data_IF_917530467531
#
_entry.id   IF_917530467531
#
_cell.length_a   1.000
_cell.length_b   1.000
_cell.length_c   1.000
_cell.angle_alpha   90.00
_cell.angle_beta   90.00
_cell.angle_gamma   90.00
#
_symmetry.space_group_name_H-M   'P 1'
#
loop_
_entity.id
_entity.type
_entity.pdbx_description
1 polymer ?
#
# COMPACT_ATOMS: atom_id res chain seq x y z
N UNK A 1 19.70 10.84 9.68
CA UNK A 1 20.12 12.31 11.16
C UNK A 1 19.78 11.72 12.50
N UNK A 2 19.13 12.88 12.87
CA UNK A 2 18.53 12.36 14.42
C UNK A 2 16.54 12.31 14.50
N UNK A 3 16.29 12.03 13.27
CA UNK A 3 15.03 12.02 13.02
C UNK A 3 13.98 10.60 14.15
N UNK A 4 13.00 11.11 14.27
CA UNK A 4 11.91 10.49 14.96
C UNK A 4 10.74 10.12 14.96
N UNK A 5 10.72 8.92 15.04
CA UNK A 5 9.08 8.37 14.95
C UNK A 5 8.31 7.79 16.10
N UNK A 6 6.65 8.20 16.30
CA UNK A 6 6.10 7.82 17.38
C UNK A 6 5.06 6.97 17.12
N UNK A 7 5.24 6.01 16.41
CA UNK A 7 4.81 4.72 15.61
C UNK A 7 5.61 3.47 15.86
N UNK A 8 4.48 2.37 15.88
CA UNK A 8 4.58 1.17 15.01
C UNK A 8 5.52 1.39 13.36
N UNK A 9 6.77 0.73 12.90
CA UNK A 9 7.15 0.89 12.32
C UNK A 9 7.19 -0.69 11.35
N UNK A 10 6.80 -0.09 10.04
CA UNK A 10 7.11 -1.97 9.58
C UNK A 10 7.07 -1.93 7.76
N UNK A 11 8.00 -3.27 7.57
CA UNK A 11 8.13 -3.34 5.93
C UNK A 11 8.31 -4.56 5.97
N UNK A 12 8.44 -5.27 4.99
CA UNK A 12 8.81 -6.63 4.14
C UNK A 12 10.38 -6.62 3.92
N UNK A 13 10.84 -5.65 4.27
CA UNK A 13 12.65 -5.72 3.45
C UNK A 13 13.08 -5.09 4.67
N UNK A 14 13.71 -3.92 4.57
CA UNK A 14 14.71 -3.16 5.32
C UNK A 14 14.45 -2.19 5.87
N UNK A 15 14.66 -2.01 7.18
CA UNK A 15 14.48 -0.75 8.42
C UNK A 15 16.28 -0.20 8.48
N UNK A 16 16.56 0.69 8.13
CA UNK A 16 18.00 1.45 8.74
C UNK A 16 17.49 2.70 9.55
N UNK A 17 18.36 2.28 10.85
CA UNK A 17 18.12 3.84 11.94
C UNK A 17 20.01 3.71 12.07
N UNK A 18 20.21 5.13 11.70
CA UNK A 18 21.45 5.53 12.10
C UNK A 18 21.26 7.17 12.68
N UNK A 19 22.83 7.26 13.03
CA UNK A 19 23.14 8.92 13.64
C UNK A 19 22.08 8.79 15.17
N UNK A 20 21.13 9.65 15.48
CA UNK A 20 20.30 9.29 16.56
C UNK A 20 19.38 9.45 16.50
N UNK A 21 18.72 8.39 15.17
CA UNK A 21 17.18 8.28 15.31
C UNK A 21 16.81 7.48 16.01
N UNK A 22 15.37 7.46 16.32
CA UNK A 22 14.60 7.44 17.71
C UNK A 22 13.23 6.50 17.20
N UNK A 23 12.97 5.85 17.07
CA UNK A 23 11.57 5.00 17.27
C UNK A 23 10.95 5.06 18.54
N UNK A 24 9.68 5.09 19.11
CA UNK A 24 8.84 4.99 19.65
C UNK A 24 7.83 4.51 19.92
N UNK A 25 8.07 2.97 19.56
CA UNK A 25 7.24 2.44 18.97
C UNK A 25 7.44 0.95 18.47
N UNK A 26 6.97 -0.17 18.09
CA UNK A 26 7.40 -1.33 18.08
C UNK A 26 8.34 -1.48 16.38
N UNK A 27 9.06 -2.16 16.16
CA UNK A 27 10.00 -2.51 14.72
C UNK A 27 9.95 -3.44 14.16
N UNK A 28 9.41 -3.83 12.99
CA UNK A 28 9.15 -5.02 12.54
C UNK A 28 9.39 -5.21 10.72
N UNK A 29 10.45 -5.26 10.75
CA UNK A 29 11.56 -6.10 9.05
C UNK A 29 12.24 -7.06 8.83
N UNK A 30 12.11 -7.49 7.80
CA UNK A 30 13.29 -8.86 7.85
C UNK A 30 15.07 -8.26 8.35
N UNK A 31 14.90 -7.23 7.39
CA UNK A 31 16.29 -6.72 7.99
C UNK A 31 16.44 -5.76 8.86
N UNK A 32 16.75 -5.56 9.77
CA UNK A 32 16.76 -4.19 10.90
C UNK A 32 18.15 -3.61 11.55
N UNK A 33 18.46 -2.67 10.49
CA UNK A 33 19.95 -1.93 10.77
C UNK A 33 19.98 -1.02 11.61
N UNK A 34 20.88 -1.21 13.04
CA UNK A 34 21.07 0.08 14.11
C UNK A 34 22.39 0.40 13.77
N UNK A 35 22.57 1.92 13.77
CA UNK A 35 24.21 2.43 13.79
C UNK A 35 23.99 3.71 14.84
N UNK A 36 25.24 3.93 14.84
CA UNK A 36 25.57 5.65 15.41
C UNK A 36 24.91 5.31 17.24
N UNK A 37 24.06 6.25 17.59
CA UNK A 37 23.74 6.37 18.34
C UNK A 37 21.98 5.74 18.01
N UNK A 38 21.27 5.26 17.45
CA UNK A 38 20.29 4.76 16.97
C UNK A 38 19.17 4.46 18.46
N UNK A 39 17.99 4.74 18.46
CA UNK A 39 17.18 3.78 19.56
C UNK A 39 15.96 3.61 19.46
N UNK A 40 15.55 1.96 19.53
CA UNK A 40 14.63 1.79 19.50
C UNK A 40 13.59 1.30 21.07
N UNK A 41 12.85 2.11 20.90
CA UNK A 41 12.08 2.00 22.72
C UNK A 41 10.81 1.47 22.11
N UNK A 42 10.93 -0.04 21.60
CA UNK A 42 9.86 -0.99 21.58
C UNK A 42 10.86 -2.22 21.48
N UNK A 43 9.79 -3.14 20.88
CA UNK A 43 9.72 -4.76 20.65
C UNK A 43 10.50 -4.86 19.12
N UNK A 44 11.68 -5.11 18.73
CA UNK A 44 11.99 -5.51 17.77
C UNK A 44 11.84 -6.91 16.56
N UNK A 45 11.15 -7.36 15.92
CA UNK A 45 10.58 -8.61 15.18
C UNK A 45 11.66 -8.32 13.68
N UNK A 46 12.71 -9.53 13.80
CA UNK A 46 13.27 -9.50 12.25
C UNK A 46 13.61 -11.17 11.86
N UNK A 47 14.21 -11.39 11.00
CA UNK A 47 15.10 -12.21 10.66
C UNK A 47 16.50 -11.86 10.75
N UNK A 48 17.43 -10.85 10.40
CA UNK A 48 18.66 -10.31 10.24
C UNK A 48 18.64 -9.25 10.81
N UNK A 49 19.37 -9.21 12.67
CA UNK A 49 19.62 -8.26 12.98
C UNK A 49 21.23 -7.64 12.97
N UNK A 50 21.58 -6.49 12.44
CA UNK A 50 22.63 -6.07 12.77
C UNK A 50 22.71 -4.41 13.98
N UNK A 51 23.43 -4.27 14.71
CA UNK A 51 23.70 -3.77 15.71
C UNK A 51 24.87 -3.13 15.42
N UNK A 52 25.58 -1.63 15.48
CA UNK A 52 26.92 -0.86 15.18
C UNK A 52 26.65 0.18 16.51
N UNK A 53 27.84 1.00 16.39
CA UNK A 53 27.69 1.81 17.71
C UNK A 53 26.89 1.73 18.64
N UNK A 54 26.56 2.43 19.15
CA UNK A 54 25.86 2.88 20.42
C UNK A 54 24.60 2.88 20.46
N UNK A 55 24.15 1.93 19.38
CA UNK A 55 22.20 1.51 19.17
C UNK A 55 21.92 1.30 20.66
N UNK A 56 20.68 1.43 20.72
CA UNK A 56 19.65 0.81 21.80
C UNK A 56 18.48 0.17 21.65
N UNK A 57 18.21 -0.92 21.50
CA UNK A 57 16.85 -1.27 22.02
C UNK A 57 16.72 -1.75 23.31
N UNK A 58 15.28 -1.15 24.08
CA UNK A 58 14.64 -1.35 25.11
C UNK A 58 13.89 -2.59 25.33
N UNK A 59 13.19 -3.27 24.34
CA UNK A 59 12.21 -4.09 24.37
C UNK A 59 12.79 -5.16 24.26
N UNK A 60 11.90 -6.37 23.47
CA UNK A 60 12.44 -7.75 23.42
C UNK A 60 12.85 -7.73 21.86
N UNK A 61 14.23 -8.74 21.50
CA UNK A 61 14.06 -8.69 20.41
C UNK A 61 14.33 -10.34 19.85
N UNK A 62 13.10 -10.21 19.01
CA UNK A 62 12.22 -11.47 18.30
C UNK A 62 12.57 -11.50 17.24
N UNK A 63 13.40 -12.60 16.90
CA UNK A 63 13.85 -13.08 15.55
C UNK A 63 12.40 -14.32 15.05
N UNK A 64 11.38 -13.45 14.71
CA UNK A 64 10.24 -13.69 13.91
C UNK A 64 10.25 -12.68 13.15
N UNK A 65 10.06 -12.41 11.37
CA UNK A 65 10.00 -11.97 10.58
C UNK A 65 8.78 -11.74 10.60
N UNK A 66 7.72 -11.09 11.13
CA UNK A 66 6.24 -10.54 10.30
C UNK A 66 6.49 -9.95 9.12
N UNK A 67 5.14 -10.66 7.97
CA UNK A 67 5.39 -10.04 6.89
C UNK A 67 3.82 -9.42 6.92
N UNK A 68 3.32 -8.24 6.58
CA UNK A 68 2.17 -7.75 5.82
C UNK A 68 1.88 -7.87 4.31
N UNK A 69 0.58 -8.50 4.45
CA UNK A 69 -0.01 -7.97 2.83
C UNK A 69 0.64 -7.62 1.82
N UNK A 70 1.66 -7.88 1.07
CA UNK A 70 2.12 -7.32 0.10
C UNK A 70 1.74 -6.63 -1.04
N UNK A 71 0.18 -6.93 -1.17
CA UNK A 71 -0.43 -6.09 -2.32
C UNK A 71 -1.69 -5.13 -1.52
N UNK A 72 -1.07 -3.74 -2.02
CA UNK A 72 -1.31 -2.84 -1.44
C UNK A 72 -3.07 -2.88 -2.51
N UNK A 73 -3.89 -1.96 -1.68
CA UNK A 73 -5.09 -1.67 -2.75
C UNK A 73 -4.68 -0.79 -4.08
N UNK A 74 -4.77 -1.04 -5.50
CA UNK A 74 -5.10 -0.72 -6.56
C UNK A 74 -5.96 0.74 -6.37
N UNK A 75 -5.08 1.86 -7.08
CA UNK A 75 -5.05 2.96 -6.52
C UNK A 75 -6.17 3.62 -8.26
N UNK A 76 -5.78 2.19 -9.07
CA UNK A 76 -6.42 2.86 -10.62
C UNK A 76 -7.74 3.37 -10.83
N UNK A 77 -8.84 2.16 -10.12
CA UNK A 77 -10.11 2.39 -10.12
C UNK A 77 -10.70 4.19 -9.43
N UNK A 78 -10.06 4.32 -7.94
CA UNK A 78 -10.07 5.40 -7.58
C UNK A 78 -9.74 6.88 -8.08
N UNK A 79 -8.42 6.45 -8.96
CA UNK A 79 -7.75 7.70 -9.49
C UNK A 79 -8.87 8.03 -11.12
N UNK A 80 -9.57 6.76 -11.42
CA UNK A 80 -10.46 7.43 -12.68
C UNK A 80 -11.49 8.02 -11.88
N UNK A 81 -12.39 7.23 -11.10
CA UNK A 81 -12.90 8.26 -9.81
C UNK A 81 -13.34 9.56 -9.34
N UNK A 82 -12.20 9.66 -8.55
CA UNK A 82 -11.52 10.81 -8.82
C UNK A 82 -11.64 12.28 -9.36
N UNK A 83 -10.55 11.80 -10.95
CA UNK A 83 -11.09 12.26 -12.34
C UNK A 83 -11.81 13.08 -12.90
N UNK A 84 -12.75 11.95 -12.75
CA UNK A 84 -14.34 12.24 -13.19
C UNK A 84 -15.26 13.10 -12.55
N UNK A 85 -15.14 12.22 -11.42
CA UNK A 85 -16.05 13.14 -10.29
C UNK A 85 -15.39 13.78 -8.80
N UNK A 86 -14.74 14.98 -9.10
CA UNK A 86 -13.95 15.83 -8.15
C UNK A 86 -14.75 17.01 -7.44
N UNK A 87 -14.36 17.83 -6.57
CA UNK A 87 -15.38 19.50 -6.34
C UNK A 87 -14.18 20.03 -6.63
N UNK A 88 -13.23 19.86 -7.33
CA UNK A 88 -12.30 21.15 -7.69
C UNK A 88 -12.73 22.26 -8.36
N UNK A 89 -13.97 22.55 -8.63
CA UNK A 89 -15.04 23.50 -8.86
C UNK A 89 -15.42 24.52 -7.40
N UNK A 90 -14.76 23.71 -6.14
CA UNK A 90 -15.41 23.69 -5.18
C UNK A 90 -14.43 24.66 -4.28
N UNK A 91 -12.93 24.69 -4.88
CA UNK A 91 -12.06 25.21 -4.40
C UNK A 91 -12.47 26.72 -4.44
N UNK A 92 -11.83 27.74 -3.05
CA UNK A 92 -12.19 28.87 -2.63
C UNK A 92 -11.01 29.59 -3.72
N UNK A 93 -11.27 30.79 -3.91
CA UNK A 93 -9.90 31.64 -3.58
C UNK A 93 -9.17 31.66 -2.57
N UNK A 94 -7.60 31.80 -2.49
CA UNK A 94 -7.21 32.07 -1.41
C UNK A 94 -7.27 33.13 -0.84
N UNK A 95 -7.49 33.44 0.50
CA UNK A 95 -7.19 34.68 1.32
C UNK A 95 -6.27 35.63 0.66
N UNK A 96 -5.66 35.90 -0.26
CA UNK A 96 -4.91 36.84 -1.26
C UNK A 96 -5.64 37.33 -2.85
N UNK A 97 -7.05 36.22 -2.57
CA UNK A 97 -7.62 36.61 -3.98
C UNK A 97 -7.34 35.71 -4.97
N UNK A 98 -6.28 34.75 -5.14
CA UNK A 98 -5.55 34.31 -5.87
C UNK A 98 -6.26 32.56 -6.16
N UNK A 99 -5.87 32.24 -7.72
CA UNK A 99 -6.32 31.01 -8.23
C UNK A 99 -5.65 29.82 -7.23
N UNK A 100 -5.97 28.88 -6.49
CA UNK A 100 -4.87 27.95 -6.26
C UNK A 100 -4.79 26.94 -6.75
N UNK A 101 -5.82 26.22 -7.98
CA UNK A 101 -5.14 25.69 -8.77
C UNK A 101 -5.16 25.58 -10.47
N UNK A 102 -4.42 25.21 -11.52
CA UNK A 102 -4.40 26.25 -12.54
C UNK A 102 -4.98 24.79 -13.43
N UNK A 103 -4.67 25.30 -15.03
CA UNK A 103 -5.56 24.79 -16.12
C UNK A 103 -4.69 22.78 -16.07
N UNK A 104 -3.54 22.98 -15.74
CA UNK A 104 -3.19 21.75 -15.79
C UNK A 104 -3.01 20.65 -14.50
N UNK A 105 -3.79 21.28 -13.70
CA UNK A 105 -4.92 20.69 -12.41
C UNK A 105 -3.58 20.79 -11.21
N UNK A 106 -2.55 21.59 -10.91
CA UNK A 106 -1.76 22.06 -10.31
C UNK A 106 -2.45 22.63 -9.37
N UNK A 107 -2.42 22.06 -7.60
CA UNK A 107 -2.86 23.13 -7.30
C UNK A 107 -1.27 23.47 -6.26
N UNK A 108 -1.14 24.71 -5.96
CA UNK A 108 -0.31 25.52 -5.86
C UNK A 108 -0.76 26.91 -4.83
N UNK A 109 0.16 26.85 -3.40
CA UNK A 109 -0.05 27.82 -2.11
C UNK A 109 1.29 28.27 -2.01
N UNK A 110 1.31 29.69 -2.65
CA UNK A 110 3.18 30.40 -1.77
C UNK A 110 2.49 31.40 -1.18
N UNK A 111 3.97 32.52 -0.94
CA UNK A 111 3.93 33.75 -0.39
C UNK A 111 3.34 34.05 0.65
N UNK A 112 2.96 33.25 1.77
CA UNK A 112 2.14 33.01 2.67
C UNK A 112 1.01 33.21 2.63
N UNK A 113 0.18 32.74 1.38
CA UNK A 113 -1.06 32.70 1.34
C UNK A 113 -1.32 31.65 2.29
N UNK A 114 -2.99 31.90 2.31
CA UNK A 114 -3.65 30.75 2.75
C UNK A 114 -5.20 30.70 1.94
N UNK A 115 -5.60 28.97 2.16
CA UNK A 115 -6.85 28.45 1.76
C UNK A 115 -7.49 27.20 2.60
N UNK A 116 -8.94 27.54 2.58
CA UNK A 116 -9.35 26.05 3.42
C UNK A 116 -10.20 25.60 2.07
N UNK A 117 -10.25 23.70 2.42
CA UNK A 117 -10.38 23.24 1.70
C UNK A 117 -11.85 22.77 2.88
N UNK A 118 -13.20 22.83 1.39
CA UNK A 118 -13.93 22.30 2.46
C UNK A 118 -14.64 20.89 2.34
N UNK A 119 -15.22 19.55 2.95
CA UNK A 119 -15.83 18.58 2.54
C UNK A 119 -15.59 18.10 1.06
N UNK A 120 -15.09 17.20 0.46
CA UNK A 120 -15.34 16.77 -0.99
C UNK A 120 -14.10 15.69 -1.12
N UNK A 121 -14.14 15.62 -2.37
CA UNK A 121 -13.03 14.47 -3.29
C UNK A 121 -12.43 16.09 -4.28
N UNK A 122 -11.30 15.67 -3.82
CA UNK A 122 -10.10 16.57 -4.84
C UNK A 122 -9.37 15.91 -5.96
N UNK A 123 -9.10 16.60 -7.13
CA UNK A 123 -8.14 15.57 -7.96
C UNK A 123 -7.12 16.61 -8.31
N UNK A 124 -5.43 16.19 -8.24
CA UNK A 124 -4.74 17.03 -8.64
C UNK A 124 -3.51 16.08 -9.30
N UNK A 125 -2.94 16.99 -10.46
CA UNK A 125 -1.91 16.27 -11.42
C UNK A 125 -0.78 16.54 -10.20
N UNK A 126 -0.52 17.52 -9.56
CA UNK A 126 0.51 18.31 -8.58
C UNK A 126 0.00 18.36 -7.73
N UNK A 127 0.56 18.76 -6.28
CA UNK A 127 0.55 19.99 -4.88
C UNK A 127 1.54 20.16 -4.57
N UNK A 128 1.93 21.46 -4.08
CA UNK A 128 2.77 22.58 -4.23
C UNK A 128 2.17 23.17 -2.80
N UNK A 129 3.02 23.43 -1.64
CA UNK A 129 2.70 24.40 -0.58
C UNK A 129 4.00 24.73 -0.13
N UNK A 130 4.24 26.08 -0.19
CA UNK A 130 5.60 26.74 0.05
C UNK A 130 5.11 27.69 0.44
N UNK A 131 6.57 28.76 1.27
CA UNK A 131 6.75 30.13 1.39
C UNK A 131 5.50 30.14 2.57
N UNK A 132 5.52 29.57 3.86
CA UNK A 132 5.35 29.72 5.03
C UNK A 132 3.65 29.71 4.60
N UNK A 133 2.98 29.03 3.38
CA UNK A 133 1.41 28.73 3.07
C UNK A 133 0.68 28.00 3.80
N UNK A 134 -0.45 28.33 4.16
CA UNK A 134 -1.44 27.40 4.91
C UNK A 134 -2.59 26.79 3.76
N UNK A 135 -2.71 25.72 3.70
CA UNK A 135 -3.96 24.52 3.66
C UNK A 135 -4.77 24.27 4.85
N UNK A 136 -6.02 24.67 5.39
CA UNK A 136 -6.79 24.56 6.07
C UNK A 136 -7.93 23.55 5.57
N UNK A 137 -8.38 22.33 6.32
CA UNK A 137 -9.16 21.58 6.23
C UNK A 137 -10.73 21.60 6.67
N UNK A 138 -11.85 21.65 6.67
CA UNK A 138 -12.75 21.83 6.92
C UNK A 138 -13.93 20.28 6.94
N UNK A 139 -13.84 19.72 7.67
CA UNK A 139 -14.74 18.42 6.97
C UNK A 139 -13.60 17.81 6.70
N UNK A 140 -14.27 16.30 5.36
CA UNK A 140 -14.34 15.15 5.52
C UNK A 140 -13.10 15.55 3.99
N UNK A 141 -12.05 15.53 3.61
CA UNK A 141 -11.42 16.04 2.69
C UNK A 141 -10.54 14.99 2.34
N UNK A 142 -10.91 14.56 0.97
CA UNK A 142 -10.00 12.92 0.12
C UNK A 142 -9.08 13.69 -0.94
N UNK A 143 -8.17 13.50 -1.19
CA UNK A 143 -6.76 14.24 -2.25
C UNK A 143 -6.98 13.26 -2.98
N UNK A 144 -6.66 12.93 -4.35
CA UNK A 144 -6.01 12.33 -5.15
C UNK A 144 -5.17 13.15 -5.88
N UNK A 145 -4.06 12.23 -5.54
CA UNK A 145 -2.34 13.30 -6.30
C UNK A 145 -2.39 12.22 -7.32
N UNK A 146 -1.82 12.63 -8.11
CA UNK A 146 -1.03 11.48 -9.89
C UNK A 146 0.27 11.83 -9.08
N UNK A 147 0.95 13.07 -9.02
CA UNK A 147 2.24 13.49 -9.09
C UNK A 147 2.23 13.58 -7.65
N UNK A 148 3.63 14.44 -7.75
CA UNK A 148 4.43 15.02 -6.14
C UNK A 148 3.29 15.98 -5.34
N UNK A 149 3.62 15.42 -4.05
CA UNK A 149 3.16 16.40 -3.31
C UNK A 149 3.82 17.05 -2.19
N UNK A 150 4.22 18.15 -2.78
CA UNK A 150 5.70 18.78 -1.77
C UNK A 150 4.93 19.98 -0.55
N UNK A 151 5.13 19.60 0.45
CA UNK A 151 5.48 20.77 1.78
C UNK A 151 6.50 21.25 1.92
N UNK A 152 6.94 22.60 2.10
CA UNK A 152 8.32 23.22 1.87
C UNK A 152 7.98 24.61 2.95
N UNK A 153 9.48 25.08 2.64
CA UNK A 153 9.48 26.66 2.92
C UNK A 153 8.38 27.25 4.49
N UNK A 154 8.20 26.23 5.46
CA UNK A 154 8.17 26.42 6.84
C UNK A 154 6.31 26.50 6.93
N UNK A 155 5.62 25.73 5.72
CA UNK A 155 4.24 25.60 5.37
C UNK A 155 3.51 24.79 6.15
N UNK A 156 2.40 24.74 6.44
CA UNK A 156 1.55 23.44 6.52
C UNK A 156 0.06 23.16 5.96
N UNK A 157 0.04 21.99 5.75
CA UNK A 157 -1.27 21.10 5.77
C UNK A 157 -1.90 20.59 6.78
N UNK A 158 -2.52 21.21 7.13
CA UNK A 158 -4.17 20.66 8.05
C UNK A 158 -3.29 21.06 9.40
N UNK A 159 -2.48 21.62 9.31
CA UNK A 159 -1.21 21.66 11.20
C UNK A 159 -1.82 22.02 12.13
N UNK A 160 -3.14 22.77 11.98
CA UNK A 160 -3.83 23.06 13.02
C UNK A 160 -5.12 21.58 13.29
N UNK A 161 -5.52 21.23 12.48
CA UNK A 161 -6.87 20.13 12.21
C UNK A 161 -6.57 18.87 12.67
N UNK A 162 -7.30 17.93 12.84
CA UNK A 162 -7.26 16.00 12.46
C UNK A 162 -6.89 15.68 11.78
N UNK A 163 -5.40 14.95 11.63
CA UNK A 163 -5.13 14.00 10.88
C UNK A 163 -6.01 13.55 9.77
N UNK A 164 -7.43 12.71 10.47
CA UNK A 164 -8.84 12.11 10.07
C UNK A 164 -9.39 13.00 8.78
N UNK A 165 -9.73 13.90 9.29
CA UNK A 165 -10.04 14.91 8.38
C UNK A 165 -9.86 15.43 7.25
N UNK A 166 -8.25 14.41 6.65
CA UNK A 166 -7.94 14.78 5.32
C UNK A 166 -7.07 13.25 5.29
N UNK A 167 -7.13 12.37 3.97
CA UNK A 167 -6.68 11.40 3.37
C UNK A 167 -6.11 12.14 1.57
N UNK A 168 -4.98 11.75 1.81
CA UNK A 168 -4.30 11.67 0.70
C UNK A 168 -3.60 10.58 -0.31
N UNK A 169 -4.18 10.09 -1.30
CA UNK A 169 -3.96 8.86 -2.29
C UNK A 169 -2.60 9.78 -2.95
N UNK A 170 -1.80 9.33 -2.96
CA UNK A 170 -0.62 8.95 -4.36
C UNK A 170 -0.25 8.41 -5.48
N UNK A 171 -0.40 7.88 -6.31
CA UNK A 171 0.04 6.95 -7.43
C UNK A 171 0.66 7.44 -8.34
N UNK A 172 2.10 6.67 -8.37
CA UNK A 172 2.90 7.30 -9.05
C UNK A 172 2.96 6.13 -10.41
N UNK A 173 2.02 4.87 -10.69
CA UNK A 173 1.81 4.57 -11.82
C UNK A 173 1.08 5.14 -12.83
N UNK A 174 0.31 6.63 -12.63
CA UNK A 174 -0.13 7.22 -13.59
C UNK A 174 0.66 8.50 -14.25
N UNK A 175 1.60 8.52 -13.90
CA UNK A 175 2.72 8.94 -14.90
C UNK A 175 3.49 10.26 -14.06
N UNK A 176 3.86 10.15 -13.17
CA UNK A 176 4.40 11.46 -12.49
C UNK A 176 5.96 11.09 -11.31
N UNK A 177 6.61 11.64 -10.57
CA UNK A 177 7.63 11.12 -9.75
C UNK A 177 7.01 10.74 -8.65
N UNK A 178 5.75 10.58 -8.33
CA UNK A 178 4.82 10.13 -7.26
C UNK A 178 6.10 9.90 -5.91
N UNK A 179 5.94 11.30 -5.32
CA UNK A 179 6.83 11.26 -3.59
C UNK A 179 5.92 11.79 -3.20
N UNK A 180 6.20 11.67 -2.18
CA UNK A 180 5.08 12.43 -1.28
C UNK A 180 6.45 13.49 0.09
N UNK A 181 6.97 14.77 -0.04
CA UNK A 181 7.69 15.46 0.23
C UNK A 181 7.71 16.22 1.30
N UNK A 182 7.77 16.35 2.82
CA UNK A 182 7.71 17.47 3.93
C UNK A 182 9.25 17.66 3.77
N UNK A 183 9.59 18.93 4.04
CA UNK A 183 10.70 19.61 4.00
C UNK A 183 11.04 21.34 4.92
N UNK A 184 12.01 21.30 5.36
CA UNK A 184 12.57 22.45 6.15
C UNK A 184 11.50 22.32 7.08
N UNK A 185 10.98 23.42 7.76
CA UNK A 185 10.01 23.38 9.21
C UNK A 185 8.60 23.15 9.06
N UNK A 186 8.05 22.33 8.22
CA UNK A 186 7.09 22.18 7.25
C UNK A 186 5.92 21.36 8.57
N UNK A 187 4.76 21.67 8.67
CA UNK A 187 3.81 20.60 9.29
C UNK A 187 2.98 19.67 8.26
N UNK A 188 2.58 18.57 8.40
CA UNK A 188 1.23 17.91 7.53
C UNK A 188 0.50 17.08 8.42
N UNK A 189 -0.66 17.26 8.48
CA UNK A 189 -1.81 16.47 9.01
C UNK A 189 -2.40 15.49 8.27
N UNK A 190 -2.42 14.07 7.93
CA UNK A 190 -3.20 13.57 7.40
C UNK A 190 -2.47 12.14 6.88
N UNK A 191 -4.00 11.17 6.73
CA UNK A 191 -3.52 9.91 6.11
C UNK A 191 -3.42 10.18 5.30
N UNK A 192 -2.04 9.58 4.66
CA UNK A 192 -1.67 8.95 3.41
C UNK A 192 -1.20 7.75 2.89
N UNK A 193 -1.90 7.58 1.98
CA UNK A 193 -1.97 6.22 1.26
C UNK A 193 -1.48 6.33 0.16
N UNK A 194 -0.05 6.02 -0.13
CA UNK A 194 0.81 6.26 -1.66
C UNK A 194 1.31 5.07 -2.40
N UNK A 195 1.10 3.88 -2.60
CA UNK A 195 1.89 2.52 -2.03
C UNK A 195 2.62 2.03 -3.33
N UNK A 196 2.50 2.93 -4.39
CA UNK A 196 3.62 3.04 -5.11
C UNK A 196 5.34 4.38 -5.33
N UNK A 197 4.81 4.71 -4.09
CA UNK A 197 5.25 6.17 -3.61
C UNK A 197 6.24 5.94 -2.91
N UNK A 198 7.25 6.79 -2.55
CA UNK A 198 8.46 7.33 -1.83
C UNK A 198 7.75 8.39 -1.04
N UNK A 199 8.00 8.15 0.47
CA UNK A 199 7.50 8.85 1.60
C UNK A 199 8.57 9.69 1.86
N UNK A 200 8.94 11.17 2.14
CA UNK A 200 9.91 11.51 2.85
C UNK A 200 9.65 12.59 3.46
N UNK A 201 10.31 12.81 4.49
CA UNK A 201 10.51 13.64 5.98
C UNK A 201 11.77 14.40 6.26
N UNK A 202 11.83 15.37 5.74
CA UNK A 202 13.40 15.54 6.47
C UNK A 202 13.24 17.36 7.00
N UNK A 203 14.21 18.11 7.48
CA UNK A 203 14.58 19.50 7.87
C UNK A 203 14.12 18.64 9.26
N UNK A 204 13.57 19.64 9.87
CA UNK A 204 12.84 19.99 11.04
C UNK A 204 11.05 19.76 10.70
N UNK A 205 10.38 19.05 10.27
CA UNK A 205 9.53 18.90 9.08
C UNK A 205 8.28 17.95 10.19
N UNK A 206 7.11 18.46 10.65
CA UNK A 206 6.36 17.50 11.49
C UNK A 206 5.16 16.77 10.70
N UNK A 207 4.97 15.73 10.66
CA UNK A 207 4.12 14.33 10.18
C UNK A 207 3.46 13.97 11.49
N UNK A 208 1.96 14.32 11.26
CA UNK A 208 1.01 13.39 11.92
C UNK A 208 0.18 12.49 11.03
N UNK A 209 -0.23 11.39 11.43
CA UNK A 209 -1.20 10.46 11.00
C UNK A 209 -0.46 9.21 10.81
N UNK A 210 -1.61 8.41 9.32
CA UNK A 210 -0.72 7.08 8.79
C UNK A 210 -0.12 7.18 7.98
N UNK A 211 0.90 6.21 7.75
CA UNK A 211 1.40 6.27 6.07
C UNK A 211 1.75 5.49 6.02
N UNK A 212 1.22 5.17 4.68
CA UNK A 212 1.48 3.63 3.66
C UNK A 212 2.16 4.70 2.31
N UNK A 213 3.32 3.42 2.20
CA UNK A 213 3.84 3.51 0.70
C UNK A 213 4.73 2.76 0.42
N UNK A 214 5.86 2.74 -0.77
CA UNK A 214 6.28 1.74 -1.35
C UNK A 214 7.77 1.80 -0.75
N UNK A 215 8.65 3.25 0.11
CA UNK A 215 9.43 3.23 0.94
C UNK A 215 9.29 4.87 2.09
N UNK A 216 9.49 4.70 3.10
CA UNK A 216 9.69 5.44 4.05
C UNK A 216 11.15 6.24 3.88
N UNK A 217 11.09 7.49 4.15
CA UNK A 217 12.42 8.16 4.81
C UNK A 217 12.40 9.49 5.67
N UNK A 218 13.19 8.99 6.65
CA UNK A 218 12.62 10.17 7.74
C UNK A 218 14.52 11.09 7.71
N UNK A 219 14.66 12.05 7.29
CA UNK A 219 15.96 12.60 7.73
C UNK A 219 16.16 13.84 8.58
N UNK A 220 17.08 14.50 8.75
CA UNK A 220 17.28 15.67 9.60
C UNK A 220 16.95 15.77 11.23
N UNK A 221 16.50 16.62 11.80
CA UNK A 221 15.52 16.82 12.95
C UNK A 221 13.64 16.24 12.73
N UNK A 222 13.49 15.93 11.60
CA UNK A 222 12.01 15.64 10.93
C UNK A 222 10.95 14.35 12.00
N UNK A 223 10.00 14.70 11.93
CA UNK A 223 9.16 13.86 13.10
C UNK A 223 7.83 13.32 12.57
N UNK A 224 7.29 11.94 12.51
CA UNK A 224 6.52 11.06 12.14
C UNK A 224 5.98 10.50 13.69
N UNK A 225 4.72 10.91 13.92
CA UNK A 225 3.44 10.75 14.83
C UNK A 225 2.31 10.12 14.78
N UNK A 226 1.94 9.28 15.31
CA UNK A 226 0.28 8.53 14.44
C UNK A 226 -0.46 9.11 16.06
N UNK A 227 -1.70 9.50 15.59
CA UNK A 227 -3.03 10.16 16.39
C UNK A 227 -3.13 9.00 17.51
N UNK A 228 -3.58 9.37 18.71
CA UNK A 228 -4.11 8.93 20.05
C UNK A 228 -5.41 7.54 19.44
N UNK A 229 -5.69 7.59 18.12
CA UNK A 229 -6.73 7.13 17.95
C UNK A 229 -5.86 6.15 16.86
N UNK A 230 -5.84 4.72 17.57
CA UNK A 230 -5.48 3.89 16.41
C UNK A 230 -6.57 3.86 15.34
N UNK A 231 -6.14 3.48 13.96
CA UNK A 231 -6.79 3.12 12.60
C UNK A 231 -6.27 1.64 13.13
N UNK A 232 -7.41 0.28 13.26
CA UNK A 232 -6.98 -0.72 13.48
C UNK A 232 -5.89 -1.00 12.43
N UNK A 233 -4.89 -1.56 12.99
CA UNK A 233 -4.00 -2.28 11.85
C UNK A 233 -4.60 -3.48 11.13
N UNK A 234 -4.28 -3.18 9.56
CA UNK A 234 -5.14 -4.25 8.61
C UNK A 234 -4.77 -5.61 9.64
N UNK A 235 -5.69 -6.64 9.75
CA UNK A 235 -5.10 -7.44 10.38
C UNK A 235 -4.01 -8.71 9.95
N UNK A 236 -2.86 -8.44 10.58
CA UNK A 236 -1.66 -8.85 10.32
C UNK A 236 -1.92 -10.37 10.48
N UNK A 237 -2.34 -11.04 8.80
CA UNK A 237 -2.83 -12.15 8.60
C UNK A 237 -1.67 -12.81 8.51
N UNK A 238 -1.17 -13.96 9.08
CA UNK A 238 -0.91 -15.10 8.94
C UNK A 238 -1.02 -15.82 7.57
N UNK A 239 -0.41 -14.83 6.40
CA UNK A 239 -0.54 -15.42 4.88
C UNK A 239 -0.34 -16.55 4.85
N UNK A 240 0.58 -17.25 5.81
CA UNK A 240 0.99 -18.56 5.01
C UNK A 240 -0.17 -20.04 5.97
N UNK A 241 -1.05 -19.09 6.59
CA UNK A 241 -1.63 -20.97 7.02
C UNK A 241 -2.73 -20.86 6.22
N UNK A 242 -3.83 -19.76 5.54
CA UNK A 242 -4.42 -20.25 4.65
C UNK A 242 -3.82 -20.94 3.32
N UNK A 243 -2.60 -20.00 2.83
CA UNK A 243 -1.97 -20.41 1.51
C UNK A 243 -1.80 -22.12 1.58
N UNK A 244 -1.39 -22.50 2.62
CA UNK A 244 -1.35 -24.15 3.25
C UNK A 244 -2.25 -25.30 2.65
N UNK A 245 -3.39 -24.19 2.84
CA UNK A 245 -5.07 -24.91 2.93
C UNK A 245 -5.35 -25.26 1.44
N UNK A 246 -4.58 -24.54 0.26
CA UNK A 246 -4.71 -24.82 -1.17
C UNK A 246 -4.24 -25.80 -1.16
N UNK A 247 -4.89 -26.56 -2.37
CA UNK A 247 -4.52 -27.87 -2.37
C UNK A 247 -4.76 -28.69 -4.35
N UNK A 248 -3.71 -28.62 -4.86
CA UNK A 248 -3.88 -28.55 -6.15
C UNK A 248 -3.50 -31.18 -6.19
N UNK A 249 -4.04 -31.78 -6.18
CA UNK A 249 -3.54 -32.80 -6.42
C UNK A 249 -4.67 -33.75 -7.71
N UNK A 250 -3.44 -34.93 -7.80
CA UNK A 250 -3.96 -35.39 -8.73
C UNK A 250 -4.11 -37.18 -8.16
N UNK A 251 -5.50 -37.12 -8.44
CA UNK A 251 -6.42 -38.71 -7.69
C UNK A 251 -7.24 -39.69 -9.01
N UNK A 252 -6.84 -41.02 -9.25
CA UNK A 252 -7.56 -41.49 -10.50
C UNK A 252 -7.74 -40.88 -11.63
N UNK A 253 -6.69 -39.73 -11.79
CA UNK A 253 -6.75 -39.98 -13.57
C UNK A 253 -7.81 -38.71 -13.33
N UNK A 254 -8.07 -37.57 -12.14
CA UNK A 254 -8.99 -36.32 -11.56
C UNK A 254 -7.65 -35.40 -10.84
N UNK A 255 -8.26 -34.56 -11.57
CA UNK A 255 -7.18 -33.39 -10.89
C UNK A 255 -8.37 -32.99 -9.84
N UNK A 256 -8.23 -32.44 -8.45
CA UNK A 256 -8.94 -31.93 -7.57
C UNK A 256 -8.23 -30.96 -7.01
N UNK A 257 -8.90 -29.87 -6.94
CA UNK A 257 -8.65 -27.99 -6.58
C UNK A 257 -9.27 -28.06 -5.34
N UNK A 258 -9.00 -27.71 -4.37
CA UNK A 258 -9.60 -26.79 -3.28
C UNK A 258 -8.64 -25.65 -2.69
N UNK A 259 -9.72 -24.11 -3.20
CA UNK A 259 -9.46 -23.38 -2.97
C UNK A 259 -10.16 -22.49 -1.96
N UNK A 260 -9.98 -21.25 -1.81
CA UNK A 260 -11.21 -20.26 -0.57
C UNK A 260 -11.77 -19.71 -1.86
N UNK A 261 -12.87 -19.23 -1.55
CA UNK A 261 -13.78 -18.74 -1.92
C UNK A 261 -13.46 -17.01 -2.69
N UNK A 262 -12.50 -16.40 -2.08
CA UNK A 262 -12.10 -15.52 -2.39
C UNK A 262 -10.63 -15.51 -3.71
N UNK A 263 -10.57 -17.06 -4.06
CA UNK A 263 -9.77 -17.22 -4.75
C UNK A 263 -10.02 -17.43 -6.30
N UNK A 264 -9.80 -17.25 -7.45
CA UNK A 264 -9.94 -17.68 -9.00
C UNK A 264 -9.21 -18.94 -9.11
N UNK A 265 -9.58 -19.55 -9.81
CA UNK A 265 -8.97 -20.91 -10.50
C UNK A 265 -9.00 -20.89 -12.12
N UNK A 266 -7.97 -20.65 -13.15
CA UNK A 266 -7.70 -20.54 -14.37
C UNK A 266 -6.82 -22.27 -14.65
N UNK A 267 -7.38 -23.07 -15.59
CA UNK A 267 -7.13 -23.75 -16.23
C UNK A 267 -6.38 -23.35 -17.87
N UNK A 268 -4.93 -24.19 -17.76
CA UNK A 268 -5.25 -23.62 -18.98
C UNK A 268 -4.44 -25.26 -19.72
N UNK A 269 -4.54 -25.33 -21.06
CA UNK A 269 -4.39 -26.98 -21.89
C UNK A 269 -3.56 -26.29 -22.75
N UNK A 270 -2.07 -26.68 -22.80
CA UNK A 270 -1.11 -26.63 -23.67
C UNK A 270 -0.84 -27.81 -24.99
N UNK A 271 -0.53 -27.78 -26.21
CA UNK A 271 0.64 -28.54 -26.77
C UNK A 271 1.74 -28.68 -26.33
N UNK A 272 2.08 -29.98 -27.52
CA UNK A 272 4.02 -29.86 -26.79
C UNK A 272 4.64 -28.59 -27.49
N UNK A 273 4.01 -27.94 -28.60
CA UNK A 273 4.63 -27.13 -28.63
C UNK A 273 4.40 -25.49 -27.71
N UNK A 274 3.67 -26.07 -26.94
CA UNK A 274 3.30 -24.46 -25.85
C UNK A 274 1.95 -23.84 -26.80
N UNK A 275 1.13 -24.14 -27.39
CA UNK A 275 -0.09 -23.45 -28.36
C UNK A 275 -1.01 -24.09 -27.29
N UNK A 276 -1.76 -22.71 -26.71
CA UNK A 276 -2.79 -23.05 -25.75
C UNK A 276 -4.08 -23.62 -26.74
N UNK A 277 -4.75 -24.77 -26.32
CA UNK A 277 -5.77 -25.58 -26.70
C UNK A 277 -6.93 -25.20 -26.08
N UNK A 278 -7.23 -24.89 -24.89
CA UNK A 278 -8.29 -24.89 -24.03
C UNK A 278 -8.04 -23.83 -23.12
N UNK A 279 -9.54 -22.95 -22.68
CA UNK A 279 -9.25 -22.40 -21.25
C UNK A 279 -10.30 -21.88 -20.39
N UNK A 280 -10.49 -22.06 -19.40
CA UNK A 280 -11.83 -22.07 -18.25
C UNK A 280 -11.06 -21.37 -17.18
N UNK A 281 -12.05 -20.67 -16.96
CA UNK A 281 -12.03 -20.06 -15.56
C UNK A 281 -12.79 -19.98 -15.07
N UNK A 282 -12.76 -20.27 -13.35
CA UNK A 282 -13.85 -20.13 -12.18
C UNK A 282 -13.54 -19.54 -11.01
N UNK A 283 -14.82 -19.32 -10.56
CA UNK A 283 -14.48 -18.66 -9.19
C UNK A 283 -16.13 -18.63 -8.58
N UNK A 284 -15.49 -18.43 -7.01
CA UNK A 284 -16.94 -18.50 -6.67
C UNK A 284 -18.12 -17.32 -6.59
N UNK A 285 -19.28 -17.53 -6.35
CA UNK A 285 -20.49 -16.50 -6.85
C UNK A 285 -19.87 -14.93 -5.42
N UNK A 286 -20.05 -13.99 -6.00
CA UNK A 286 -19.68 -12.90 -4.87
C UNK A 286 -21.13 -12.44 -3.89
N UNK A 287 -21.07 -12.62 -3.31
CA UNK A 287 -21.54 -12.49 -2.00
C UNK A 287 -22.92 -13.55 -1.32
N UNK A 288 -22.38 -14.74 -1.45
CA UNK A 288 -23.13 -15.74 -1.51
C UNK A 288 -22.26 -16.77 -0.66
N UNK A 289 -22.65 -17.29 0.61
CA UNK A 289 -21.99 -18.18 1.17
C UNK A 289 -22.34 -19.97 1.11
N UNK A 290 -21.05 -20.13 1.50
CA UNK A 290 -21.50 -21.81 0.85
C UNK A 290 -20.24 -22.05 0.24
N UNK A 291 -20.00 -23.64 0.25
CA UNK A 291 -19.22 -23.94 -0.33
C UNK A 291 -19.62 -24.38 -2.12
N UNK A 292 -18.62 -24.37 -3.17
CA UNK A 292 -19.40 -24.29 -4.55
C UNK A 292 -18.14 -25.24 -5.02
N UNK A 293 -18.89 -26.03 -5.89
CA UNK A 293 -18.29 -27.13 -6.37
C UNK A 293 -18.44 -27.20 -8.16
N UNK A 294 -17.31 -27.18 -8.82
CA UNK A 294 -17.38 -27.25 -10.06
C UNK A 294 -16.82 -28.78 -10.67
N UNK A 295 -17.04 -28.76 -11.96
CA UNK A 295 -16.29 -29.87 -12.73
C UNK A 295 -16.18 -29.33 -14.32
N UNK A 296 -14.88 -29.26 -14.32
CA UNK A 296 -14.42 -28.99 -15.93
C UNK A 296 -13.91 -30.42 -16.46
N UNK A 297 -14.17 -30.67 -17.88
CA UNK A 297 -14.16 -31.71 -18.46
C UNK A 297 -13.33 -31.37 -19.59
N UNK A 298 -12.23 -31.89 -20.22
CA UNK A 298 -11.42 -31.52 -21.15
C UNK A 298 -12.09 -32.08 -22.03
N UNK A 299 -12.17 -31.50 -23.54
CA UNK A 299 -12.99 -31.69 -24.62
C UNK A 299 -12.39 -32.81 -25.26
N UNK A 300 -13.37 -33.58 -26.02
CA UNK A 300 -12.77 -34.93 -26.56
C UNK A 300 -12.40 -35.10 -27.57
N UNK A 301 -12.11 -33.90 -28.50
CA UNK A 301 -11.57 -33.92 -29.78
C UNK A 301 -9.96 -33.35 -29.64
N UNK A 302 -9.39 -33.33 -28.32
CA UNK A 302 -8.12 -32.93 -28.20
C UNK A 302 -7.10 -34.46 -28.43
N UNK A 303 -6.60 -35.04 -29.60
CA UNK A 303 -6.44 -36.26 -29.88
C UNK A 303 -4.61 -36.16 -29.51
N UNK A 304 -3.87 -34.93 -28.83
CA UNK A 304 -2.41 -35.09 -29.08
C UNK A 304 -2.08 -35.33 -27.55
N UNK A 305 -1.09 -35.30 -27.60
CA UNK A 305 -0.22 -35.33 -25.98
C UNK A 305 -0.63 -33.82 -25.59
N UNK A 306 -1.07 -33.39 -23.97
CA UNK A 306 -1.02 -31.91 -23.71
C UNK A 306 -0.83 -31.92 -22.36
N UNK A 307 -0.10 -30.74 -22.19
CA UNK A 307 0.08 -30.02 -20.58
C UNK A 307 -1.11 -29.35 -20.08
N UNK A 308 -1.67 -29.57 -19.18
CA UNK A 308 -2.74 -29.02 -18.09
C UNK A 308 -2.15 -28.33 -17.28
N UNK A 309 -2.11 -26.99 -17.25
CA UNK A 309 -1.93 -25.59 -16.37
C UNK A 309 -2.85 -25.18 -14.85
N UNK A 310 -2.83 -25.52 -14.09
CA UNK A 310 -3.67 -24.96 -13.17
C UNK A 310 -2.80 -24.03 -12.41
N UNK A 311 -3.77 -22.65 -12.43
CA UNK A 311 -3.12 -21.48 -12.06
C UNK A 311 -4.34 -21.15 -10.88
N UNK A 312 -3.81 -20.95 -9.48
CA UNK A 312 -4.73 -20.50 -8.65
C UNK A 312 -4.48 -19.15 -8.59
N UNK A 313 -5.46 -17.99 -8.40
CA UNK A 313 -5.43 -16.79 -8.64
C UNK A 313 -6.21 -16.06 -7.06
N UNK A 314 -5.23 -15.10 -6.54
CA UNK A 314 -5.41 -14.52 -5.17
C UNK A 314 -6.40 -13.09 -6.02
N UNK A 315 -7.02 -12.62 -4.45
CA UNK A 315 -7.23 -11.23 -4.60
C UNK A 315 -7.19 -10.64 -5.95
N UNK A 316 -7.46 -9.69 -6.62
CA UNK A 316 -6.97 -9.13 -7.50
C UNK A 316 -6.14 -9.92 -8.83
N UNK A 317 -6.36 -11.06 -8.81
CA UNK A 317 -5.62 -11.53 -9.95
C UNK A 317 -4.21 -12.28 -10.06
N UNK A 318 -4.11 -12.33 -8.72
CA UNK A 318 -2.54 -12.34 -8.34
C UNK A 318 -2.71 -14.00 -8.25
N UNK A 319 -1.62 -14.37 -9.12
CA UNK A 319 -0.92 -15.63 -8.98
C UNK A 319 -0.60 -16.31 -7.86
N UNK A 320 -1.25 -17.30 -7.16
CA UNK A 320 -0.73 -17.86 -5.41
C UNK A 320 -0.24 -19.05 -5.38
N UNK A 321 -0.98 -19.90 -6.52
CA UNK A 321 -0.46 -21.52 -6.88
C UNK A 321 -0.58 -21.76 -8.25
N UNK A 322 0.93 -22.59 -8.71
CA UNK A 322 0.58 -23.13 -10.14
C UNK A 322 1.28 -24.54 -10.28
N UNK A 323 0.32 -25.28 -10.86
CA UNK A 323 0.99 -26.73 -10.94
C UNK A 323 0.43 -27.20 -12.25
N UNK A 324 1.37 -27.83 -12.93
CA UNK A 324 1.12 -28.80 -13.80
C UNK A 324 1.08 -30.11 -13.81
N UNK A 325 0.75 -30.86 -14.99
CA UNK A 325 0.03 -32.28 -15.44
C UNK A 325 -0.10 -32.86 -16.49
N UNK A 326 1.15 -33.57 -16.82
CA UNK A 326 1.07 -34.54 -18.26
C UNK A 326 -0.20 -35.01 -19.14
N UNK A 327 -1.11 -35.06 -17.63
CA UNK A 327 -2.52 -35.70 -18.45
C UNK A 327 -3.52 -35.48 -17.56
N UNK A 328 -4.92 -34.88 -17.82
CA UNK A 328 -5.54 -34.38 -17.30
C UNK A 328 -7.04 -34.43 -17.56
N UNK A 329 -7.96 -35.73 -17.70
CA UNK A 329 -9.66 -35.71 -18.37
C UNK A 329 -10.84 -35.30 -17.33
N UNK A 330 -10.29 -34.87 -16.19
CA UNK A 330 -11.31 -34.50 -15.13
C UNK A 330 -10.21 -33.46 -14.34
N UNK A 331 -11.23 -32.06 -14.60
CA UNK A 331 -10.64 -31.41 -12.98
C UNK A 331 -12.24 -30.83 -12.16
N UNK A 332 -11.81 -31.72 -11.18
CA UNK A 332 -12.89 -30.92 -9.97
C UNK A 332 -12.25 -29.90 -8.95
N UNK A 333 -13.30 -29.17 -9.05
CA UNK A 333 -12.66 -27.50 -8.64
C UNK A 333 -13.84 -27.32 -7.34
N UNK A 334 -13.45 -27.05 -5.68
CA UNK A 334 -14.05 -27.20 -4.47
C UNK A 334 -13.35 -25.49 -3.97
N UNK A 335 -14.54 -24.30 -4.24
CA UNK A 335 -14.09 -23.54 -3.42
C UNK A 335 -15.23 -23.70 -1.85
N UNK A 336 -13.85 -23.26 -0.96
CA UNK A 336 -13.99 -23.52 0.49
C UNK A 336 -14.07 -21.68 0.75
N UNK A 337 -14.94 -21.91 2.34
CA UNK A 337 -15.02 -20.57 2.73
C UNK A 337 -14.23 -20.28 3.89
#
# INVERSE_FOLDING_TARGET
GAGRVAADVLTNNEIKLNGRAAVYGDVYGKTVELDGQSAVYGNVYYETLKTGGKSEITGEKIQKHITVNPYPIELGSIAEHAARDNDNNKIPLTEKGKQAIDKDLRFKIDDKDSITLSTGVYYFKKMEINGKSKVKINGNVNIFCEGEVKIDGKSGFNASGNAYDSIIFADKEKGGDGKIQVDGESEIKAVVYAPDSEIEINGKSKAVGHYFGRQGKIDGEGTLQTPDKRIPAAPIKEEDDNLNKIKIKEEDGIIKVEVFTFNAVEINIYNEDGNKLDYARFSAPKDIKGTFEYSYKIKEDIDAEYVCEIRVLGVWDKLVRTKKFEECKTINIKFIQ
#
